data_IF_831492590296
#
_entry.id   IF_831492590296
#
_cell.length_a   1.000
_cell.length_b   1.000
_cell.length_c   1.000
_cell.angle_alpha   90.00
_cell.angle_beta   90.00
_cell.angle_gamma   90.00
#
_symmetry.space_group_name_H-M   'P 1'
#
loop_
_entity.id
_entity.type
_entity.pdbx_description
1 polymer ?
#
# COMPACT_ATOMS: atom_id res chain seq x y z
N UNK A 1 -14.39 24.75 8.28
CA UNK A 1 -13.46 25.83 7.60
C UNK A 1 -13.72 24.96 5.90
N UNK A 2 -14.65 25.43 4.70
CA UNK A 2 -14.38 25.26 3.60
C UNK A 2 -13.29 24.23 2.80
N UNK A 3 -13.71 23.11 2.40
CA UNK A 3 -12.38 22.55 1.75
C UNK A 3 -12.12 23.81 0.60
N UNK A 4 -10.51 23.82 0.19
CA UNK A 4 -10.16 24.42 -1.01
C UNK A 4 -11.01 23.62 -2.22
N UNK A 5 -11.46 24.32 -3.24
CA UNK A 5 -11.94 23.73 -4.43
C UNK A 5 -10.80 23.31 -5.17
N UNK A 6 -9.77 23.26 -5.06
CA UNK A 6 -8.54 22.07 -5.49
C UNK A 6 -8.54 20.89 -5.11
N UNK A 7 -8.82 21.13 -3.26
CA UNK A 7 -8.70 19.51 -3.03
C UNK A 7 -10.02 18.80 -2.92
N UNK A 8 -11.00 19.27 -3.62
CA UNK A 8 -11.86 18.19 -3.71
C UNK A 8 -12.15 18.26 -4.91
N UNK A 9 -11.01 18.56 -6.04
CA UNK A 9 -11.27 18.30 -7.58
C UNK A 9 -10.14 17.65 -7.46
N UNK A 10 -9.31 16.98 -6.43
CA UNK A 10 -8.23 16.18 -6.56
C UNK A 10 -8.87 14.70 -6.12
N UNK A 11 -9.75 14.71 -4.71
CA UNK A 11 -10.24 13.77 -4.49
C UNK A 11 -11.65 13.14 -5.25
N UNK A 12 -11.87 13.90 -6.42
CA UNK A 12 -12.46 13.97 -7.37
C UNK A 12 -12.22 12.69 -8.18
N UNK A 13 -11.21 13.48 -8.53
CA UNK A 13 -10.19 12.69 -9.58
C UNK A 13 -9.42 11.57 -9.07
N UNK A 14 -9.16 11.54 -7.85
CA UNK A 14 -8.00 10.31 -7.54
C UNK A 14 -9.77 8.86 -7.01
N UNK A 15 -10.34 9.35 -6.80
CA UNK A 15 -11.86 8.40 -6.81
C UNK A 15 -12.26 8.06 -8.04
N UNK A 16 -12.37 8.48 -8.84
CA UNK A 16 -12.94 7.93 -10.03
C UNK A 16 -11.66 7.44 -10.56
N UNK A 17 -10.56 7.98 -10.54
CA UNK A 17 -9.42 6.72 -11.51
C UNK A 17 -9.21 5.47 -10.81
N UNK A 18 -9.19 5.53 -9.19
CA UNK A 18 -9.44 4.48 -8.30
C UNK A 18 -10.75 2.96 -8.98
N UNK A 19 -11.77 4.04 -8.87
CA UNK A 19 -12.85 3.37 -9.74
C UNK A 19 -12.91 2.31 -10.91
N UNK A 20 -12.27 3.47 -12.03
CA UNK A 20 -11.33 2.65 -12.75
C UNK A 20 -11.12 1.32 -12.90
N UNK A 21 -9.95 1.58 -12.05
CA UNK A 21 -8.90 0.62 -11.95
C UNK A 21 -9.32 -0.39 -11.45
N UNK A 22 -10.21 -0.26 -10.50
CA UNK A 22 -10.78 -1.61 -9.88
C UNK A 22 -12.14 -2.14 -10.51
N UNK A 23 -12.35 -1.61 -11.48
CA UNK A 23 -13.66 -2.41 -11.87
C UNK A 23 -13.16 -2.92 -13.34
N UNK A 24 -12.21 -1.77 -13.94
CA UNK A 24 -12.04 -2.50 -15.77
C UNK A 24 -9.95 -2.54 -15.60
N UNK A 25 -9.62 -2.51 -14.74
CA UNK A 25 -7.91 -2.46 -14.25
C UNK A 25 -6.92 -1.41 -14.81
N UNK A 26 -6.04 -1.12 -14.44
CA UNK A 26 -5.22 0.20 -14.73
C UNK A 26 -5.31 0.42 -15.91
N UNK A 27 -4.67 -0.25 -17.01
CA UNK A 27 -4.73 0.07 -18.28
C UNK A 27 -5.94 0.87 -19.38
N UNK A 28 -7.39 0.81 -18.64
CA UNK A 28 -8.41 1.33 -18.39
C UNK A 28 -8.64 2.95 -18.37
N UNK A 29 -7.09 3.31 -16.99
CA UNK A 29 -7.59 4.69 -17.02
C UNK A 29 -6.57 5.37 -18.17
N UNK A 30 -7.50 6.65 -18.35
CA UNK A 30 -7.12 7.74 -19.42
C UNK A 30 -7.88 9.00 -18.69
N UNK A 31 -7.13 9.81 -19.09
CA UNK A 31 -6.98 11.55 -18.83
C UNK A 31 -8.97 11.54 -18.81
N UNK A 32 -9.47 11.03 -20.30
CA UNK A 32 -10.74 11.50 -20.78
C UNK A 32 -11.85 11.08 -19.78
N UNK A 33 -11.28 9.85 -19.41
CA UNK A 33 -12.56 8.96 -18.90
C UNK A 33 -12.41 9.33 -17.44
N UNK A 34 -11.47 9.52 -16.88
CA UNK A 34 -11.21 10.07 -15.47
C UNK A 34 -12.13 11.84 -15.38
N UNK A 35 -12.19 12.55 -16.41
CA UNK A 35 -12.64 14.10 -16.62
C UNK A 35 -14.23 13.13 -16.16
N UNK A 36 -14.49 12.36 -17.32
CA UNK A 36 -15.98 12.02 -17.74
C UNK A 36 -16.65 11.42 -16.28
N UNK A 37 -15.58 10.88 -15.76
CA UNK A 37 -16.41 10.20 -14.57
C UNK A 37 -16.09 11.18 -13.33
N UNK A 38 -15.09 11.73 -12.90
CA UNK A 38 -15.26 13.03 -11.76
C UNK A 38 -15.96 13.77 -11.82
N UNK A 39 -16.17 14.24 -13.36
CA UNK A 39 -17.09 15.50 -13.39
C UNK A 39 -15.75 16.71 -13.44
N UNK A 40 -14.62 16.25 -13.33
CA UNK A 40 -13.22 17.76 -13.07
C UNK A 40 -12.45 17.71 -14.88
N UNK A 41 -12.17 19.33 -15.10
CA UNK A 41 -12.45 19.35 -16.31
C UNK A 41 -10.78 19.21 -16.74
N UNK A 42 -10.40 18.34 -17.81
CA UNK A 42 -9.39 17.51 -18.41
C UNK A 42 -7.91 18.37 -18.18
N UNK A 43 -8.43 19.96 -18.00
CA UNK A 43 -7.33 21.29 -17.86
C UNK A 43 -6.50 21.22 -16.89
N UNK A 44 -7.94 20.87 -15.47
CA UNK A 44 -7.53 20.90 -14.66
C UNK A 44 -6.46 19.46 -13.77
N UNK A 45 -7.04 18.39 -14.82
CA UNK A 45 -6.74 17.39 -14.53
C UNK A 45 -4.90 16.97 -15.13
N UNK A 46 -4.40 17.90 -15.89
CA UNK A 46 -2.97 18.23 -16.22
C UNK A 46 -2.14 18.93 -15.18
N UNK A 47 -2.68 20.01 -14.39
CA UNK A 47 -2.49 20.96 -13.66
C UNK A 47 -2.29 20.25 -12.49
N UNK A 48 -2.58 18.88 -12.23
CA UNK A 48 -2.62 18.46 -10.84
C UNK A 48 -1.63 17.22 -10.42
N UNK A 49 -1.67 16.50 -11.88
CA UNK A 49 -1.13 15.12 -11.88
C UNK A 49 -0.01 15.24 -13.80
N UNK A 50 1.28 14.98 -13.41
CA UNK A 50 2.40 15.21 -14.62
C UNK A 50 1.91 13.91 -15.61
N UNK A 51 1.56 13.11 -14.84
CA UNK A 51 1.31 11.58 -15.73
C UNK A 51 0.21 10.87 -15.62
N UNK A 52 -0.44 10.20 -16.78
CA UNK A 52 -1.56 9.18 -16.22
C UNK A 52 -0.84 8.23 -15.09
N UNK A 53 0.46 7.80 -15.07
CA UNK A 53 1.09 7.03 -14.32
C UNK A 53 1.30 7.66 -12.69
N UNK A 54 1.08 8.95 -12.62
CA UNK A 54 0.92 9.82 -11.87
C UNK A 54 -0.15 9.64 -10.77
N UNK A 55 -1.04 9.56 -12.03
CA UNK A 55 -2.20 9.76 -11.83
C UNK A 55 -2.85 8.30 -10.76
N UNK A 56 -2.83 7.22 -11.36
CA UNK A 56 -2.87 5.74 -10.76
C UNK A 56 -2.60 5.92 -9.88
N UNK A 57 -1.08 5.83 -9.56
CA UNK A 57 -0.32 5.62 -8.06
C UNK A 57 -0.64 6.53 -7.29
N UNK A 58 -1.30 7.55 -7.34
CA UNK A 58 -1.45 8.54 -6.21
C UNK A 58 -3.07 7.91 -6.15
N UNK A 59 -3.82 7.46 -6.61
CA UNK A 59 -5.18 6.77 -6.84
C UNK A 59 -5.30 5.17 -5.76
N UNK A 60 -4.28 4.83 -6.38
CA UNK A 60 -4.16 3.50 -5.51
C UNK A 60 -3.84 3.82 -4.07
N UNK A 61 -2.69 4.60 -3.66
CA UNK A 61 -2.02 4.66 -2.59
C UNK A 61 -2.73 5.39 -1.60
N UNK A 62 -4.09 6.43 -2.20
CA UNK A 62 -4.98 7.02 -1.34
C UNK A 62 -6.10 5.83 -1.25
N UNK A 63 -5.88 5.02 -2.07
CA UNK A 63 -7.31 3.69 -1.79
C UNK A 63 -6.56 2.86 -1.00
N UNK A 64 -5.28 2.77 -0.89
CA UNK A 64 -4.49 1.60 0.43
C UNK A 64 -3.81 1.91 1.41
N UNK A 65 -4.48 3.03 2.05
CA UNK A 65 -4.18 3.96 3.26
C UNK A 65 -3.69 2.93 4.35
N UNK A 66 -2.15 3.36 4.29
CA UNK A 66 -1.56 2.44 5.74
C UNK A 66 -2.14 2.68 6.87
N UNK A 67 -2.40 2.38 7.90
CA UNK A 67 -2.48 2.48 9.39
C UNK A 67 -1.76 3.36 10.02
N UNK A 68 -2.21 3.93 10.90
CA UNK A 68 -0.93 4.77 12.09
C UNK A 68 -0.25 3.61 12.62
N UNK A 69 1.38 3.85 13.05
CA UNK A 69 2.32 2.94 13.27
C UNK A 69 2.06 2.72 14.85
N UNK A 70 1.35 1.48 15.41
CA UNK A 70 0.97 1.33 16.78
C UNK A 70 2.34 1.56 17.65
N UNK A 71 2.53 1.71 18.89
CA UNK A 71 3.67 2.03 19.74
C UNK A 71 2.53 1.67 21.15
N UNK A 72 2.87 0.41 21.29
CA UNK A 72 1.96 -0.82 22.03
C UNK A 72 3.17 -1.01 23.43
N UNK A 73 4.43 -0.98 23.28
CA UNK A 73 5.28 -1.36 24.21
C UNK A 73 6.16 -2.48 24.05
N UNK A 74 5.48 -3.20 23.26
CA UNK A 74 5.96 -4.53 22.14
C UNK A 74 6.08 -4.62 21.03
N UNK A 75 7.11 -5.21 20.68
CA UNK A 75 6.98 -5.57 18.50
C UNK A 75 6.22 -6.30 18.64
N UNK A 76 5.60 -7.64 19.41
CA UNK A 76 4.81 -8.34 19.03
C UNK A 76 3.17 -7.54 18.88
N UNK A 77 3.04 -6.77 20.20
CA UNK A 77 1.99 -6.44 19.62
C UNK A 77 1.61 -5.17 18.58
N UNK A 78 2.53 -4.27 18.63
CA UNK A 78 2.75 -3.76 17.21
C UNK A 78 2.61 -3.93 16.26
N UNK A 79 2.79 -4.77 16.02
CA UNK A 79 2.68 -5.45 14.36
C UNK A 79 1.31 -6.72 14.48
N UNK A 80 1.21 -7.37 15.32
CA UNK A 80 -0.12 -7.67 15.87
C UNK A 80 -1.60 -6.46 15.17
N UNK A 81 -1.13 -5.75 15.80
CA UNK A 81 -2.18 -4.32 15.53
C UNK A 81 -2.41 -3.75 14.48
N UNK A 82 -1.05 -3.91 13.77
CA UNK A 82 -0.44 -3.13 12.28
C UNK A 82 -1.31 -4.39 11.23
N UNK A 83 -1.02 -5.63 11.52
CA UNK A 83 -1.55 -6.34 10.50
C UNK A 83 -3.09 -6.52 10.73
N UNK A 84 -3.66 -6.71 12.10
CA UNK A 84 -4.98 -6.76 12.06
C UNK A 84 -5.90 -5.52 11.28
N UNK A 85 -5.48 -3.87 11.15
CA UNK A 85 -5.93 -3.12 10.29
C UNK A 85 -5.31 -3.16 9.03
N UNK A 86 -4.60 -3.57 8.52
CA UNK A 86 -3.93 -3.54 6.75
C UNK A 86 -4.78 -4.63 6.25
N UNK A 87 -4.77 -5.90 7.27
CA UNK A 87 -4.96 -7.58 6.21
C UNK A 87 -6.39 -7.24 5.77
N UNK A 88 -7.61 -6.57 6.34
CA UNK A 88 -8.77 -6.09 5.52
C UNK A 88 -8.71 -5.66 4.14
N UNK A 89 -7.73 -4.90 3.87
CA UNK A 89 -7.48 -3.77 3.15
C UNK A 89 -7.15 -4.94 1.90
N UNK A 90 -6.20 -5.83 2.12
CA UNK A 90 -5.76 -7.04 1.39
C UNK A 90 -6.65 -7.88 0.92
N UNK A 91 -8.00 -8.11 1.75
CA UNK A 91 -8.78 -9.54 1.44
C UNK A 91 -9.80 -8.74 0.67
N UNK A 92 -9.85 -7.28 0.42
CA UNK A 92 -10.85 -6.91 -0.89
C UNK A 92 -10.18 -7.58 -2.41
N UNK A 93 -11.26 -8.12 -3.14
CA UNK A 93 -10.96 -8.96 -4.24
C UNK A 93 -10.02 -7.91 -5.62
N UNK A 94 -11.17 -6.80 -5.35
CA UNK A 94 -10.91 -5.49 -6.21
C UNK A 94 -9.90 -4.92 -5.78
N UNK A 95 -9.80 -4.56 -5.17
CA UNK A 95 -8.27 -3.97 -4.70
C UNK A 95 -7.11 -4.79 -4.67
N UNK A 96 -7.18 -5.89 -4.57
CA UNK A 96 -6.28 -7.29 -4.97
C UNK A 96 -5.78 -7.43 -6.46
N UNK A 97 -6.88 -6.91 -7.13
CA UNK A 97 -6.81 -7.29 -8.53
C UNK A 97 -5.78 -6.10 -9.47
N UNK A 98 -6.51 -4.69 -9.14
CA UNK A 98 -5.84 -3.54 -8.89
C UNK A 98 -4.27 -3.65 -8.92
N UNK A 99 -4.13 -3.92 -7.23
CA UNK A 99 -2.48 -3.73 -7.18
C UNK A 99 -1.50 -4.60 -8.12
N UNK A 100 -2.40 -6.61 -8.00
CA UNK A 100 -1.33 -7.03 -9.33
C UNK A 100 -1.53 -6.86 -10.26
N UNK A 101 -2.49 -5.81 -11.04
CA UNK A 101 -2.57 -5.36 -12.48
C UNK A 101 -1.40 -4.00 -12.56
N UNK A 102 -1.30 -2.94 -11.31
CA UNK A 102 -0.22 -1.82 -11.33
C UNK A 102 1.27 -2.86 -11.54
N UNK A 103 1.22 -3.65 -10.54
CA UNK A 103 2.70 -4.56 -10.60
C UNK A 103 3.19 -5.21 -11.83
N UNK A 104 1.73 -6.06 -12.69
CA UNK A 104 2.28 -6.40 -14.01
C UNK A 104 2.07 -5.12 -14.69
N UNK A 105 1.37 -4.24 -14.85
CA UNK A 105 1.87 -3.06 -15.52
C UNK A 105 3.13 -2.27 -15.96
N UNK A 106 3.91 -2.02 -14.23
CA UNK A 106 4.83 -1.27 -13.81
C UNK A 106 6.02 -2.10 -14.14
N UNK A 107 6.22 -3.67 -14.32
CA UNK A 107 7.26 -4.00 -15.09
C UNK A 107 7.41 -4.47 -16.41
N UNK A 108 6.42 -3.66 -17.16
CA UNK A 108 6.51 -3.25 -18.33
C UNK A 108 7.03 -1.94 -18.75
N UNK A 109 6.44 -0.89 -18.13
CA UNK A 109 6.81 0.12 -18.23
C UNK A 109 7.59 1.11 -16.82
N UNK A 110 8.75 1.74 -16.95
CA UNK A 110 9.88 2.19 -16.30
C UNK A 110 9.84 3.47 -15.61
N UNK A 111 8.39 4.33 -16.38
CA UNK A 111 8.27 5.24 -15.80
C UNK A 111 7.55 4.96 -14.37
N UNK A 112 6.15 4.15 -14.42
CA UNK A 112 5.28 3.34 -13.94
C UNK A 112 6.27 2.85 -12.87
N UNK A 113 7.00 1.76 -13.38
CA UNK A 113 7.82 0.97 -12.32
C UNK A 113 8.80 2.09 -11.06
N UNK A 114 9.25 3.40 -11.33
CA UNK A 114 9.89 4.10 -10.47
C UNK A 114 9.06 4.64 -9.61
N UNK A 115 7.48 5.11 -10.20
CA UNK A 115 6.59 5.67 -9.47
C UNK A 115 6.07 4.64 -7.63
N UNK A 116 5.83 3.41 -8.78
CA UNK A 116 5.20 2.26 -7.53
C UNK A 116 6.18 1.75 -6.53
N UNK A 117 7.91 1.66 -7.10
CA UNK A 117 8.72 1.66 -6.05
C UNK A 117 8.67 2.81 -5.14
N UNK A 118 8.63 4.19 -5.38
CA UNK A 118 8.45 5.51 -4.96
C UNK A 118 7.56 5.07 -3.88
N UNK A 119 6.52 4.83 -4.15
CA UNK A 119 5.20 4.93 -2.82
C UNK A 119 5.64 4.05 -2.43
N UNK A 120 5.99 2.22 -2.58
CA UNK A 120 6.31 1.19 -1.70
C UNK A 120 7.02 1.99 -0.67
N UNK A 121 7.99 2.79 -0.93
CA UNK A 121 9.55 2.94 -0.17
C UNK A 121 8.79 3.93 0.81
N UNK A 122 7.86 5.13 0.38
CA UNK A 122 7.01 5.98 1.45
C UNK A 122 6.20 5.13 2.52
N UNK A 123 5.65 3.91 1.86
CA UNK A 123 5.22 3.37 2.96
C UNK A 123 5.54 2.52 4.01
N UNK A 124 7.17 1.79 3.52
CA UNK A 124 7.78 1.05 3.96
C UNK A 124 8.62 1.92 5.39
N UNK A 125 9.29 2.94 4.81
CA UNK A 125 10.25 4.24 5.14
C UNK A 125 9.48 4.57 6.66
N UNK A 126 8.11 4.62 7.16
CA UNK A 126 7.77 5.04 8.35
C UNK A 126 7.71 3.75 9.57
N UNK A 127 7.72 2.51 9.08
CA UNK A 127 7.73 1.06 9.65
C UNK A 127 9.31 0.86 10.18
N UNK A 128 10.50 1.56 9.66
CA UNK A 128 11.63 1.34 10.18
C UNK A 128 11.45 2.03 11.93
N UNK A 129 9.78 2.48 12.18
CA UNK A 129 10.13 3.16 13.62
C UNK A 129 9.94 2.33 14.56
N UNK A 130 9.13 0.91 14.18
CA UNK A 130 8.85 0.16 14.65
C UNK A 130 10.18 -0.89 15.40
N UNK A 131 10.85 -1.32 14.37
CA UNK A 131 12.16 -2.15 14.50
C UNK A 131 12.90 -1.33 14.84
N UNK A 132 12.84 0.08 14.97
CA UNK A 132 14.00 0.81 15.95
C UNK A 132 13.53 0.81 17.24
N UNK A 133 12.08 1.20 17.34
CA UNK A 133 11.93 0.64 18.93
C UNK A 133 12.18 -0.35 19.56
N UNK A 134 11.75 -1.42 18.98
CA UNK A 134 12.22 -3.34 18.84
C UNK A 134 13.80 -3.10 19.21
N UNK A 135 14.75 -2.72 18.40
CA UNK A 135 15.97 -2.36 18.30
C UNK A 135 16.26 -1.84 20.14
N UNK A 136 15.92 -0.44 20.29
CA UNK A 136 15.96 0.04 21.47
C UNK A 136 15.48 -1.04 22.83
N UNK A 137 14.73 -1.41 22.53
CA UNK A 137 13.74 -2.68 23.52
C UNK A 137 14.44 -3.94 23.98
N UNK A 138 15.84 -4.31 23.08
CA UNK A 138 16.34 -5.33 23.15
C UNK A 138 15.86 -6.68 22.10
N UNK A 139 14.26 -6.60 21.93
CA UNK A 139 13.76 -7.45 21.11
C UNK A 139 14.33 -7.82 19.75
N UNK A 140 14.56 -6.86 19.34
CA UNK A 140 15.54 -7.54 18.13
C UNK A 140 17.26 -7.21 18.00
N UNK A 141 18.01 -8.10 17.13
CA UNK A 141 19.30 -7.61 16.97
C UNK A 141 19.74 -6.35 16.38
N UNK A 142 20.64 -5.12 17.24
CA UNK A 142 21.40 -4.10 16.85
C UNK A 142 21.70 -3.78 14.60
N UNK A 143 22.03 -4.91 14.84
CA UNK A 143 22.33 -4.94 13.51
C UNK A 143 21.54 -5.61 12.11
N UNK A 144 20.39 -5.71 12.63
CA UNK A 144 19.29 -6.25 11.74
C UNK A 144 18.70 -5.14 10.50
N UNK A 145 19.08 -5.95 9.52
CA UNK A 145 18.97 -4.67 8.67
C UNK A 145 17.23 -4.77 8.04
N UNK A 146 17.28 -3.10 7.64
CA UNK A 146 15.62 -2.82 7.40
C UNK A 146 15.17 -3.33 5.80
N UNK A 147 15.98 -4.19 5.07
CA UNK A 147 15.21 -4.76 4.18
C UNK A 147 15.14 -6.36 4.21
N UNK A 148 16.44 -6.37 5.44
CA UNK A 148 15.65 -8.39 6.00
C UNK A 148 14.38 -8.04 6.43
N UNK A 149 14.59 -7.20 7.59
CA UNK A 149 13.35 -7.15 8.67
C UNK A 149 12.06 -6.89 7.99
N UNK A 150 12.44 -6.18 6.62
CA UNK A 150 10.58 -6.10 5.55
C UNK A 150 10.45 -6.99 4.74
N UNK A 151 11.28 -8.10 4.39
CA UNK A 151 11.75 -8.78 3.77
C UNK A 151 10.50 -10.67 4.16
N UNK A 152 11.00 -10.57 5.83
CA UNK A 152 10.71 -11.39 6.79
C UNK A 152 9.32 -11.00 6.98
N UNK A 153 8.88 -9.80 7.24
CA UNK A 153 7.29 -8.99 7.70
C UNK A 153 6.46 -9.71 6.85
N UNK A 154 7.04 -8.94 5.15
CA UNK A 154 5.77 -8.33 3.99
C UNK A 154 6.01 -10.28 3.65
N UNK A 155 6.36 -11.17 3.47
CA UNK A 155 7.07 -12.40 2.51
C UNK A 155 5.64 -13.55 3.08
N UNK A 156 4.95 -13.45 4.29
CA UNK A 156 3.95 -14.79 4.31
C UNK A 156 2.74 -14.05 4.19
N UNK A 157 2.62 -12.61 4.05
CA UNK A 157 1.32 -12.17 4.00
C UNK A 157 0.76 -11.94 2.29
N UNK A 158 2.20 -11.72 1.61
CA UNK A 158 2.61 -11.16 0.17
C UNK A 158 2.16 -12.79 -0.78
N UNK A 159 2.86 -13.69 -0.22
CA UNK A 159 2.50 -14.99 -0.56
C UNK A 159 1.08 -14.97 -0.76
N UNK A 160 0.53 -15.18 0.62
CA UNK A 160 -1.08 -15.69 0.57
C UNK A 160 -1.99 -14.36 -0.30
N UNK A 161 -1.75 -13.21 -0.21
CA UNK A 161 -2.22 -12.32 -1.22
C UNK A 161 -2.09 -12.55 -2.56
N UNK A 162 -1.23 -12.86 -3.19
CA UNK A 162 -1.18 -13.46 -4.02
C UNK A 162 -1.21 -14.13 -4.59
N UNK A 163 -0.69 -15.85 -4.21
CA UNK A 163 -0.99 -16.63 -4.70
C UNK A 163 -2.23 -17.77 -4.02
N UNK A 164 -2.41 -17.89 -3.05
CA UNK A 164 -3.47 -18.43 -2.13
C UNK A 164 -4.30 -17.55 -1.33
N UNK A 165 -5.57 -16.20 -2.06
CA UNK A 165 -6.04 -15.68 -1.13
C UNK A 165 -7.31 -16.20 -0.58
N UNK A 166 -7.40 -17.65 -0.64
CA UNK A 166 -8.52 -17.98 0.23
C UNK A 166 -7.79 -18.47 1.58
N UNK A 167 -6.43 -18.51 1.14
CA UNK A 167 -5.55 -18.72 2.88
C UNK A 167 -5.60 -17.53 3.62
N UNK A 168 -5.86 -16.31 3.38
CA UNK A 168 -5.52 -14.99 4.21
C UNK A 168 -6.88 -14.98 5.16
N UNK A 169 -7.98 -15.45 4.82
CA UNK A 169 -8.90 -15.40 5.48
C UNK A 169 -8.98 -16.65 6.81
N UNK A 170 -8.15 -17.48 6.40
CA UNK A 170 -7.77 -18.66 7.63
C UNK A 170 -6.30 -18.68 8.08
N UNK A 171 -5.53 -17.05 7.90
CA UNK A 171 -4.33 -17.12 8.53
C UNK A 171 -4.56 -17.04 10.10
N UNK A 172 -4.40 -17.61 10.91
CA UNK A 172 -3.47 -17.31 12.18
C UNK A 172 -2.44 -16.41 12.37
N UNK A 173 -3.22 -15.02 12.73
CA UNK A 173 -2.15 -13.78 12.59
C UNK A 173 -1.17 -13.84 14.03
N UNK A 174 -1.52 -14.22 14.85
CA UNK A 174 -1.26 -14.50 16.40
C UNK A 174 0.60 -15.28 16.10
N UNK A 175 0.06 -16.30 15.40
CA UNK A 175 1.23 -17.64 15.23
C UNK A 175 2.33 -17.57 13.63
N UNK A 176 1.51 -16.28 13.36
CA UNK A 176 1.82 -15.86 12.07
C UNK A 176 3.40 -14.82 12.73
N UNK A 177 2.52 -13.72 13.39
CA UNK A 177 3.96 -12.50 14.22
C UNK A 177 4.48 -13.11 14.87
N UNK A 178 4.45 -14.43 15.95
CA UNK A 178 5.39 -15.08 16.49
C UNK A 178 6.13 -15.64 15.34
N UNK A 179 6.34 -16.23 14.54
CA UNK A 179 7.13 -16.73 13.87
C UNK A 179 8.17 -15.89 13.08
N UNK A 180 7.25 -14.84 12.58
CA UNK A 180 8.33 -13.46 12.15
C UNK A 180 9.46 -12.83 13.22
N UNK A 181 8.87 -12.97 13.75
CA UNK A 181 9.63 -12.13 15.79
C UNK A 181 10.79 -13.10 15.46
N UNK A 182 10.34 -14.58 15.50
CA UNK A 182 11.25 -15.64 15.48
C UNK A 182 12.40 -15.74 14.37
N UNK A 183 12.30 -15.58 13.49
CA UNK A 183 13.02 -15.38 12.30
C UNK A 183 13.91 -13.98 12.23
N UNK A 184 13.74 -12.72 12.34
CA UNK A 184 13.90 -11.71 12.83
C UNK A 184 15.32 -11.80 14.01
N UNK A 185 14.92 -12.75 14.80
CA UNK A 185 16.13 -12.84 16.45
C UNK A 185 17.34 -13.31 16.13
N UNK A 186 17.01 -14.57 14.38
CA UNK A 186 17.95 -15.81 14.26
C UNK A 186 19.61 -14.65 13.95
#
# INVERSE_FOLDING_TARGET
MARPRSEEAREKMLGATAEIAFSEGVGSVTFDEVARRSGVAKTTIYRHFDSKNDLIVCALDQATAFPELPDTGTLWQDLLDFFAEILPIFDNPELRAASLDLMAAAARDPELQALHQSMVEDRITPMHTIFDRAKRRGELPEDLGYTDAFDFLEGPFMVRTLLYPEKLQELDLERTVDRIIGALRA
#
